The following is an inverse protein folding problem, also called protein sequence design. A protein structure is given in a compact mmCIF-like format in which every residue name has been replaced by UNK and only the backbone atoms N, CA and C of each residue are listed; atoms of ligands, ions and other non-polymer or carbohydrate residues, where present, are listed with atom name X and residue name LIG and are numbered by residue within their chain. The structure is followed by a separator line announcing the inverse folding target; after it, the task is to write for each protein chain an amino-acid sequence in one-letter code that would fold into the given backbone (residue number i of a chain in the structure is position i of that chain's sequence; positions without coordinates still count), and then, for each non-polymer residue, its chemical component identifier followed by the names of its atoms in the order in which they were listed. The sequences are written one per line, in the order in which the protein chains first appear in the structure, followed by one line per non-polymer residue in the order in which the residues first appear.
data_IF_762236002760
#
_entry.id   IF_762236002760
#
_cell.length_a   1.000
_cell.length_b   1.000
_cell.length_c   1.000
_cell.angle_alpha   90.00
_cell.angle_beta   90.00
_cell.angle_gamma   90.00
#
_symmetry.space_group_name_H-M   'P 1'
#
loop_
_entity.id
_entity.type
_entity.pdbx_description
1 polymer ?
#
# COMPACT_ATOMS: atom_id res chain seq x y z
N UNK A 1 7.17 -0.71 -52.03
CA UNK A 1 8.07 -0.20 -51.46
C UNK A 1 7.56 0.79 -50.90
N UNK A 2 7.65 0.98 -49.46
CA UNK A 2 7.43 2.54 -48.87
C UNK A 2 8.04 3.16 -49.38
N UNK A 3 7.73 4.93 -49.99
CA UNK A 3 8.24 5.43 -51.08
C UNK A 3 9.18 6.14 -49.37
N UNK A 4 9.99 6.50 -48.70
CA UNK A 4 10.09 7.68 -48.29
C UNK A 4 10.47 8.80 -49.06
N UNK A 5 10.12 9.95 -48.06
CA UNK A 5 9.79 11.34 -48.56
C UNK A 5 11.03 12.17 -47.72
N UNK A 6 12.50 12.37 -48.05
CA UNK A 6 13.23 13.35 -47.46
C UNK A 6 13.08 14.50 -47.09
N UNK A 7 12.83 14.34 -45.42
CA UNK A 7 12.20 16.19 -45.06
C UNK A 7 13.80 16.95 -44.19
N UNK A 8 13.86 17.81 -44.70
CA UNK A 8 15.10 18.52 -44.08
C UNK A 8 14.47 19.64 -42.83
N UNK A 9 14.81 19.61 -41.61
CA UNK A 9 14.30 20.09 -40.32
C UNK A 9 15.39 20.19 -39.51
N UNK A 10 15.26 21.72 -38.51
CA UNK A 10 16.06 21.64 -38.24
C UNK A 10 15.92 21.27 -36.61
N UNK A 11 16.44 20.98 -35.76
CA UNK A 11 16.12 20.65 -34.15
C UNK A 11 17.53 21.24 -33.74
N UNK A 12 16.45 21.54 -31.97
CA UNK A 12 17.48 22.29 -31.01
C UNK A 12 18.63 21.58 -31.10
N UNK A 13 19.53 21.50 -30.85
CA UNK A 13 21.28 21.09 -30.63
C UNK A 13 20.81 19.78 -29.38
N UNK A 14 20.18 20.44 -28.08
CA UNK A 14 19.93 19.80 -27.11
C UNK A 14 18.90 18.47 -27.09
N UNK A 15 18.32 18.16 -28.28
CA UNK A 15 17.86 17.44 -28.58
C UNK A 15 18.52 15.83 -29.35
N UNK A 16 19.05 16.18 -30.11
CA UNK A 16 20.64 15.41 -31.06
C UNK A 16 21.27 14.30 -29.99
N UNK A 17 21.61 14.90 -28.89
CA UNK A 17 22.03 13.27 -27.50
C UNK A 17 21.10 12.93 -27.06
N UNK A 18 19.47 13.40 -26.99
CA UNK A 18 18.41 12.79 -26.53
C UNK A 18 17.61 11.45 -27.23
N UNK A 19 17.98 11.80 -28.62
CA UNK A 19 17.74 10.48 -29.67
C UNK A 19 18.49 10.14 -29.88
N UNK A 20 19.88 10.14 -29.57
CA UNK A 20 20.85 9.36 -29.71
C UNK A 20 20.85 8.17 -28.70
N UNK A 21 20.66 8.77 -27.29
CA UNK A 21 20.46 7.84 -26.48
C UNK A 21 19.40 6.91 -26.72
N UNK A 22 18.30 7.29 -26.96
CA UNK A 22 16.93 6.39 -26.96
C UNK A 22 17.36 5.71 -28.15
N UNK A 23 18.02 5.98 -29.42
CA UNK A 23 17.67 4.92 -30.13
C UNK A 23 19.22 3.90 -29.45
N UNK A 24 19.79 4.42 -28.68
CA UNK A 24 20.45 3.11 -28.37
C UNK A 24 20.35 2.43 -27.43
N UNK A 25 19.13 3.09 -26.69
CA UNK A 25 18.28 2.24 -25.19
C UNK A 25 17.23 1.32 -25.76
N UNK A 26 16.64 1.29 -27.09
CA UNK A 26 15.69 0.75 -27.86
C UNK A 26 16.37 -0.10 -28.44
N UNK A 27 17.76 0.05 -29.44
CA UNK A 27 18.56 -0.80 -30.16
C UNK A 27 18.98 -2.11 -28.97
N UNK A 28 19.43 -1.59 -27.85
CA UNK A 28 19.47 -2.50 -26.66
C UNK A 28 18.12 -3.77 -25.96
N UNK A 29 17.27 -2.81 -25.94
CA UNK A 29 15.26 -3.83 -25.37
C UNK A 29 15.09 -4.38 -26.60
N UNK A 30 15.30 -4.18 -27.74
CA UNK A 30 15.07 -5.29 -28.90
C UNK A 30 15.91 -5.53 -29.69
N UNK A 31 17.02 -6.22 -29.24
CA UNK A 31 18.37 -6.56 -30.05
C UNK A 31 18.10 -6.30 -31.25
N UNK A 32 17.95 -5.05 -32.16
CA UNK A 32 18.46 -4.76 -33.16
C UNK A 32 19.07 -3.36 -33.60
N UNK A 33 19.46 -3.09 -34.15
CA UNK A 33 19.58 -1.42 -34.41
C UNK A 33 18.42 -0.73 -34.79
N UNK A 34 18.16 0.30 -33.91
CA UNK A 34 16.96 1.56 -34.25
C UNK A 34 17.65 2.78 -34.50
N UNK A 35 17.65 3.22 -35.70
CA UNK A 35 17.95 4.57 -36.51
C UNK A 35 17.36 5.49 -35.51
N UNK A 36 17.72 6.99 -35.77
CA UNK A 36 17.14 8.08 -35.23
C UNK A 36 16.07 8.60 -36.01
N UNK A 37 16.35 8.52 -37.10
CA UNK A 37 14.87 8.69 -38.13
C UNK A 37 13.98 7.73 -37.46
N UNK A 38 14.48 6.50 -37.31
CA UNK A 38 12.80 5.71 -37.00
C UNK A 38 12.00 6.00 -35.47
N UNK A 39 13.15 6.59 -34.44
CA UNK A 39 12.75 7.27 -32.99
C UNK A 39 12.06 8.23 -33.58
N UNK A 40 12.66 9.55 -34.50
CA UNK A 40 11.93 10.84 -34.50
C UNK A 40 10.62 10.06 -35.61
N UNK A 41 10.54 9.52 -36.83
CA UNK A 41 8.97 9.08 -36.76
C UNK A 41 8.11 8.46 -35.95
N UNK A 42 8.38 7.24 -34.90
CA UNK A 42 7.74 6.74 -33.88
C UNK A 42 7.38 8.47 -33.59
N UNK A 43 8.07 9.04 -33.09
CA UNK A 43 7.85 10.40 -32.20
C UNK A 43 6.81 11.24 -32.61
N UNK A 44 6.83 11.12 -34.21
CA UNK A 44 5.83 12.26 -34.70
C UNK A 44 4.73 11.18 -35.25
N UNK A 45 5.00 10.63 -35.35
CA UNK A 45 3.50 9.21 -35.44
C UNK A 45 2.42 9.44 -34.40
N UNK A 46 2.94 8.96 -32.99
CA UNK A 46 2.85 9.14 -31.63
C UNK A 46 2.46 10.38 -31.56
N UNK A 47 2.66 11.89 -31.54
CA UNK A 47 2.21 12.96 -31.52
C UNK A 47 0.74 13.11 -32.53
N UNK A 48 0.78 12.63 -33.54
CA UNK A 48 0.12 12.78 -34.61
C UNK A 48 -1.43 12.11 -34.41
N UNK A 49 -1.18 10.72 -33.18
CA UNK A 49 -2.18 9.69 -33.41
C UNK A 49 -3.15 9.91 -32.58
N UNK A 50 -2.88 10.67 -31.18
CA UNK A 50 -3.61 11.22 -30.27
C UNK A 50 -3.53 10.12 -29.28
N UNK A 51 -3.15 9.10 -29.57
CA UNK A 51 -3.45 7.79 -28.77
C UNK A 51 -2.65 7.44 -27.67
N UNK A 52 -1.09 8.55 -27.37
CA UNK A 52 -0.26 8.35 -26.65
C UNK A 52 -0.96 9.05 -25.15
N UNK A 53 -2.11 10.03 -24.91
CA UNK A 53 -2.37 10.72 -24.32
C UNK A 53 -3.62 9.89 -23.61
N UNK A 54 -4.26 8.99 -24.36
CA UNK A 54 -5.29 8.69 -24.27
C UNK A 54 -4.83 7.88 -23.92
N UNK A 55 -4.06 6.56 -23.65
CA UNK A 55 -3.35 5.54 -23.44
C UNK A 55 -3.29 5.72 -22.10
N UNK A 56 -2.60 6.67 -21.52
CA UNK A 56 -1.98 7.42 -20.40
C UNK A 56 -3.14 7.43 -19.45
N UNK A 57 -4.24 7.99 -19.92
CA UNK A 57 -5.58 8.59 -19.19
C UNK A 57 -5.89 7.51 -19.06
N UNK A 58 -6.27 6.21 -20.37
CA UNK A 58 -7.51 5.31 -19.64
C UNK A 58 -6.18 3.97 -18.66
N UNK A 59 -4.95 4.25 -19.11
CA UNK A 59 -4.11 3.40 -17.63
C UNK A 59 -4.09 3.89 -16.21
N UNK A 60 -4.14 5.35 -15.87
CA UNK A 60 -4.00 6.01 -14.74
C UNK A 60 -5.54 6.35 -14.67
N UNK A 61 -7.04 6.11 -15.21
CA UNK A 61 -8.23 5.56 -14.97
C UNK A 61 -8.44 4.20 -14.28
N UNK A 62 -7.70 3.33 -15.28
CA UNK A 62 -8.10 1.75 -14.52
C UNK A 62 -7.20 1.69 -13.19
N UNK A 63 -5.94 2.17 -12.89
CA UNK A 63 -5.61 2.50 -11.77
C UNK A 63 -5.95 3.10 -10.27
N UNK A 64 -6.68 3.71 -10.92
CA UNK A 64 -7.39 5.02 -10.00
C UNK A 64 -8.92 3.58 -9.71
N UNK A 65 -9.19 2.98 -10.48
CA UNK A 65 -10.08 2.20 -10.00
C UNK A 65 -9.83 1.08 -9.21
N UNK A 66 -8.77 0.32 -9.84
CA UNK A 66 -7.99 -0.42 -8.46
C UNK A 66 -8.06 -0.02 -7.52
N UNK A 67 -7.36 1.13 -6.91
CA UNK A 67 -7.07 1.78 -5.94
C UNK A 67 -8.66 1.64 -4.97
N UNK A 68 -9.78 2.68 -5.81
CA UNK A 68 -10.84 2.52 -5.24
C UNK A 68 -11.57 1.23 -4.82
N UNK A 69 -11.42 0.46 -5.41
CA UNK A 69 -12.26 -1.34 -5.45
C UNK A 69 -10.98 -1.68 -3.78
N UNK A 70 -9.96 -1.57 -3.92
CA UNK A 70 -9.12 -1.71 -2.62
C UNK A 70 -9.71 -0.98 -1.26
N UNK A 71 -9.58 0.57 -1.31
CA UNK A 71 -10.09 1.69 -0.52
C UNK A 71 -11.59 0.90 0.15
N UNK A 72 -12.78 0.18 -0.64
CA UNK A 72 -13.76 -0.24 -0.25
C UNK A 72 -13.85 -1.26 0.17
N UNK A 73 -12.45 -2.34 -0.28
CA UNK A 73 -12.39 -3.88 0.39
C UNK A 73 -11.77 -3.21 1.91
N UNK A 74 -10.83 -2.53 2.26
CA UNK A 74 -10.09 -2.17 3.72
C UNK A 74 -11.37 -1.20 4.21
N UNK A 75 -12.53 -0.69 4.05
CA UNK A 75 -13.54 -0.26 4.83
C UNK A 75 -14.21 -1.35 5.30
N UNK A 76 -14.58 -2.12 4.45
CA UNK A 76 -15.53 -3.40 4.57
C UNK A 76 -14.55 -4.34 6.19
N UNK A 77 -13.13 -4.23 5.69
CA UNK A 77 -12.75 -5.03 6.27
C UNK A 77 -12.34 -4.12 7.91
N UNK A 78 -12.22 -3.22 7.89
CA UNK A 78 -12.21 -2.40 9.08
C UNK A 78 -13.72 -2.84 9.25
N UNK A 79 -14.26 -1.97 9.22
CA UNK A 79 -15.71 -2.08 9.46
C UNK A 79 -15.94 -3.57 10.31
N UNK A 80 -15.62 -4.84 9.56
CA UNK A 80 -15.96 -6.14 10.49
C UNK A 80 -15.02 -6.55 11.38
N UNK A 81 -13.57 -5.50 11.32
CA UNK A 81 -12.64 -5.37 12.64
C UNK A 81 -13.02 -4.50 13.39
N UNK A 82 -13.60 -3.78 13.70
CA UNK A 82 -14.29 -2.97 14.96
C UNK A 82 -15.48 -3.47 15.14
N UNK A 83 -16.51 -4.09 15.21
CA UNK A 83 -17.55 -4.92 14.78
C UNK A 83 -17.22 -6.18 16.04
N UNK A 84 -16.10 -7.09 15.74
CA UNK A 84 -15.38 -8.15 16.03
C UNK A 84 -14.72 -7.40 17.29
N UNK A 85 -14.05 -6.19 17.64
CA UNK A 85 -13.60 -5.64 18.71
C UNK A 85 -14.69 -5.60 19.57
N UNK A 86 -15.64 -4.53 19.02
CA UNK A 86 -16.62 -4.42 20.19
C UNK A 86 -17.13 -5.42 20.51
N UNK A 87 -17.42 -7.09 19.96
CA UNK A 87 -18.06 -7.83 20.12
C UNK A 87 -16.92 -8.73 21.44
N UNK A 88 -15.68 -8.54 20.56
CA UNK A 88 -14.52 -8.86 22.20
C UNK A 88 -14.90 -8.20 23.15
N UNK A 89 -14.96 -6.99 23.31
CA UNK A 89 -14.82 -6.07 24.44
C UNK A 89 -16.19 -6.24 25.40
N UNK A 90 -17.36 -6.75 24.57
CA UNK A 90 -18.56 -6.86 25.01
C UNK A 90 -18.44 -8.42 26.12
N UNK A 91 -18.01 -9.37 25.33
CA UNK A 91 -18.01 -10.92 25.90
C UNK A 91 -16.99 -10.64 26.98
N UNK A 92 -15.93 -9.90 26.74
CA UNK A 92 -15.22 -9.87 27.83
C UNK A 92 -15.48 -9.09 29.09
N UNK A 93 -16.04 -8.20 29.12
CA UNK A 93 -17.21 -7.72 29.90
C UNK A 93 -18.37 -7.98 30.52
N UNK A 94 -18.80 -9.35 29.75
CA UNK A 94 -20.05 -9.93 30.30
C UNK A 94 -19.69 -11.45 30.45
N UNK A 95 -18.90 -11.64 30.35
CA UNK A 95 -18.58 -13.31 30.92
C UNK A 95 -18.33 -13.12 32.53
N UNK A 96 -19.36 -13.56 33.16
CA UNK A 96 -19.76 -13.35 34.33
C UNK A 96 -20.19 -15.07 34.58
N UNK A 97 -19.02 -15.71 35.54
CA UNK A 97 -19.79 -17.16 35.76
C UNK A 97 -21.30 -17.05 36.31
N UNK A 98 -22.21 -18.19 35.89
CA UNK A 98 -23.23 -18.24 36.05
C UNK A 98 -23.91 -17.89 37.93
N UNK A 99 -24.35 -17.18 38.13
CA UNK A 99 -24.75 -16.36 39.34
C UNK A 99 -26.07 -16.52 39.86
N UNK A 100 -26.20 -16.64 40.89
CA UNK A 100 -27.56 -16.57 41.72
C UNK A 100 -28.23 -15.74 41.41
N UNK A 101 -29.78 -15.80 40.78
CA UNK A 101 -30.58 -14.74 40.24
C UNK A 101 -30.48 -13.09 41.05
N UNK A 102 -30.36 -13.74 42.27
CA UNK A 102 -30.01 -12.02 43.39
C UNK A 102 -28.71 -11.57 42.87
N UNK A 103 -27.99 -12.05 42.22
CA UNK A 103 -26.36 -11.05 41.71
C UNK A 103 -26.32 -10.85 40.54
N UNK A 104 -27.48 -10.94 39.73
CA UNK A 104 -27.07 -10.94 38.14
C UNK A 104 -27.31 -9.57 38.17
N UNK A 105 -28.60 -8.51 38.81
CA UNK A 105 -28.81 -7.20 38.66
C UNK A 105 -27.03 -6.35 38.90
N UNK A 106 -26.24 -6.82 40.03
CA UNK A 106 -25.01 -6.14 40.23
C UNK A 106 -24.04 -6.11 39.72
N UNK A 107 -23.94 -7.61 38.91
CA UNK A 107 -23.02 -8.06 38.29
C UNK A 107 -23.38 -7.00 36.39
N UNK A 108 -23.96 -6.94 36.13
CA UNK A 108 -24.50 -5.58 34.99
C UNK A 108 -24.40 -4.67 35.06
N UNK A 109 -24.37 -4.12 36.52
CA UNK A 109 -24.05 -2.66 36.84
C UNK A 109 -22.55 -2.66 37.15
N UNK A 110 -21.79 -3.44 37.86
CA UNK A 110 -20.16 -3.30 37.23
C UNK A 110 -19.68 -3.45 36.21
N UNK A 111 -20.33 -4.45 35.25
CA UNK A 111 -19.61 -4.57 33.54
C UNK A 111 -20.37 -3.34 32.89
N UNK A 112 -21.50 -2.30 33.09
CA UNK A 112 -21.44 -0.89 32.72
C UNK A 112 -20.56 0.10 33.15
N UNK A 113 -20.28 -0.32 34.88
CA UNK A 113 -19.50 0.97 35.04
C UNK A 113 -17.86 0.44 34.42
N UNK A 114 -17.32 -1.03 34.27
CA UNK A 114 -16.06 -0.67 33.69
C UNK A 114 -15.88 -0.45 32.04
N UNK A 115 -17.11 -0.61 31.38
CA UNK A 115 -17.16 -0.26 30.24
C UNK A 115 -17.01 1.34 30.10
N UNK A 116 -17.90 2.02 30.71
CA UNK A 116 -18.35 3.89 31.01
C UNK A 116 -16.05 3.70 31.01
N UNK A 117 -15.64 3.20 32.32
CA UNK A 117 -14.19 3.78 32.55
C UNK A 117 -13.62 3.49 31.48
N UNK A 118 -13.59 2.45 30.70
CA UNK A 118 -12.78 1.96 29.39
C UNK A 118 -13.39 2.94 27.76
N UNK A 119 -14.45 3.03 27.90
CA UNK A 119 -14.29 4.15 26.83
C UNK A 119 -13.74 5.43 27.51
N UNK A 120 -13.71 6.60 28.32
CA UNK A 120 -13.04 7.51 28.59
C UNK A 120 -11.14 7.32 28.45
N UNK A 121 -11.17 6.23 28.75
CA UNK A 121 -9.38 6.01 28.79
C UNK A 121 -9.01 6.17 27.48
N UNK A 122 -10.23 5.34 26.75
CA UNK A 122 -9.60 5.45 25.44
C UNK A 122 -9.98 6.43 24.36
N UNK A 123 -11.00 7.41 24.60
CA UNK A 123 -11.37 8.73 24.41
C UNK A 123 -10.07 9.34 24.53
N UNK A 124 -9.44 9.50 25.69
CA UNK A 124 -8.24 10.27 26.18
C UNK A 124 -6.97 9.99 25.69
N UNK A 125 -6.74 8.70 25.51
CA UNK A 125 -6.01 7.93 24.27
C UNK A 125 -5.70 8.75 23.38
N UNK A 126 -6.77 8.39 22.01
CA UNK A 126 -7.18 9.36 20.93
C UNK A 126 -7.09 10.35 20.29
N UNK A 127 -7.49 11.60 21.72
CA UNK A 127 -7.02 12.66 22.00
C UNK A 127 -5.62 12.79 21.99
N UNK A 128 -5.10 12.32 22.61
CA UNK A 128 -3.58 12.26 22.48
C UNK A 128 -2.90 12.15 21.57
N UNK A 129 -3.75 10.97 20.68
CA UNK A 129 -3.04 10.61 18.92
C UNK A 129 -2.51 10.46 18.91
N UNK A 130 -0.69 11.29 18.95
CA UNK A 130 0.32 11.30 17.96
C UNK A 130 1.28 10.14 18.98
N UNK A 131 1.24 9.83 20.58
CA UNK A 131 1.62 9.05 21.39
C UNK A 131 1.74 7.45 21.25
N UNK A 132 0.34 7.53 21.03
CA UNK A 132 0.11 5.93 20.49
C UNK A 132 0.74 5.49 19.13
N UNK A 133 0.68 5.40 18.18
CA UNK A 133 1.09 5.19 16.75
C UNK A 133 2.70 5.41 16.90
N UNK A 134 3.38 5.73 17.78
CA UNK A 134 4.68 6.24 17.82
C UNK A 134 4.95 5.21 19.38
N UNK A 135 4.27 4.72 19.68
CA UNK A 135 4.79 3.46 20.49
C UNK A 135 4.22 2.73 20.05
N UNK A 136 2.97 2.36 19.33
CA UNK A 136 2.94 1.22 18.22
C UNK A 136 4.13 0.21 17.53
N UNK A 137 4.71 1.37 16.84
CA UNK A 137 5.90 1.42 15.85
C UNK A 137 6.98 1.53 16.75
N UNK A 138 7.65 1.39 17.74
CA UNK A 138 8.65 1.11 18.19
C UNK A 138 8.36 -0.65 18.81
N UNK A 139 6.80 -0.97 19.03
CA UNK A 139 7.07 -2.21 19.68
C UNK A 139 7.47 -3.25 18.49
N UNK A 140 6.15 -2.67 17.33
CA UNK A 140 6.46 -3.67 15.99
C UNK A 140 8.44 -3.61 15.72
N UNK A 141 9.31 -2.56 15.76
CA UNK A 141 10.35 -2.71 15.28
C UNK A 141 11.57 -3.23 16.47
N UNK A 142 10.77 -3.74 17.59
CA UNK A 142 11.32 -3.95 18.80
C UNK A 142 11.33 -5.87 18.95
N UNK A 143 10.41 -6.24 18.23
CA UNK A 143 10.04 -7.61 17.47
C UNK A 143 10.67 -8.03 16.72
N UNK A 144 11.23 -7.25 15.80
CA UNK A 144 12.03 -7.47 14.46
C UNK A 144 13.25 -7.89 15.13
N UNK A 145 13.53 -7.34 15.98
CA UNK A 145 15.26 -7.49 15.97
C UNK A 145 15.50 -8.27 17.20
N UNK A 146 14.67 -8.87 17.94
CA UNK A 146 14.62 -9.81 19.01
C UNK A 146 14.45 -10.88 18.46
N UNK A 147 13.84 -11.38 17.04
CA UNK A 147 13.90 -12.28 16.37
C UNK A 147 15.23 -12.67 15.37
N UNK A 148 16.22 -11.97 15.57
CA UNK A 148 17.36 -12.18 14.83
C UNK A 148 18.84 -12.35 15.92
N UNK A 149 18.52 -12.67 16.66
CA UNK A 149 19.43 -12.91 18.11
C UNK A 149 19.52 -13.99 18.45
N UNK A 150 18.55 -15.39 18.05
CA UNK A 150 18.27 -16.61 18.51
C UNK A 150 19.09 -17.32 17.59
N UNK A 151 20.81 -17.47 18.19
CA UNK A 151 21.70 -18.68 18.10
C UNK A 151 21.75 -20.08 17.02
N UNK A 152 23.01 -19.53 16.55
CA UNK A 152 23.45 -20.60 15.85
C UNK A 152 24.21 -22.11 16.68
N UNK A 153 22.76 -23.58 16.32
CA UNK A 153 23.45 -24.05 17.36
C UNK A 153 24.75 -25.00 16.61
N UNK A 154 25.75 -25.16 17.44
CA UNK A 154 26.84 -26.16 17.70
C UNK A 154 26.37 -27.20 17.80
N UNK A 155 26.51 -27.94 17.11
CA UNK A 155 26.37 -30.00 16.78
C UNK A 155 27.17 -30.47 17.32
N UNK A 156 27.72 -30.17 18.78
CA UNK A 156 28.60 -31.19 19.03
C UNK A 156 29.03 -32.93 18.69
N UNK A 157 29.37 -33.18 17.80
CA UNK A 157 29.85 -34.85 17.84
C UNK A 157 30.48 -35.47 18.48
N UNK A 158 29.41 -36.14 19.39
CA UNK A 158 30.22 -36.89 20.46
C UNK A 158 30.31 -38.76 20.11
N UNK A 159 31.61 -39.16 20.23
CA UNK A 159 31.88 -40.77 19.34
C UNK A 159 30.92 -41.75 20.06
#
# INVERSE_FOLDING_TARGET
MATRTRLNIYFDPALIPQIEAMALRRSVALRRNVSKSAIVEAAVMSYLSGDADDQLEAAMSRRLDKLGRQIDTLDRDLAVLGETVAQFIHYWMTITPPLPDAARQSARAKAAERFEGFMQNLGRRLATGDRFLKELSRDVSGDEALGLAAEPQTIERGT
#
